data_IF_548426429183
#
_entry.id   IF_548426429183
#
_cell.length_a   1.000
_cell.length_b   1.000
_cell.length_c   1.000
_cell.angle_alpha   90.00
_cell.angle_beta   90.00
_cell.angle_gamma   90.00
#
_symmetry.space_group_name_H-M   'P 1'
#
loop_
_entity.id
_entity.type
_entity.pdbx_description
1 polymer ?
#
# COMPACT_ATOMS: atom_id res chain seq x y z
N UNK A 1 -18.15 -4.36 9.15
CA UNK A 1 -17.93 -4.26 7.92
C UNK A 1 -18.86 -4.92 7.13
N UNK A 2 -19.22 -4.02 6.36
CA UNK A 2 -20.09 -4.90 4.97
C UNK A 2 -19.30 -5.94 4.10
N UNK A 3 -19.50 -7.20 4.24
CA UNK A 3 -19.04 -8.22 3.16
C UNK A 3 -18.68 -7.24 1.97
N UNK A 4 -17.70 -7.33 0.90
CA UNK A 4 -17.74 -6.97 -0.66
C UNK A 4 -17.69 -7.92 -1.35
N UNK A 5 -17.49 -8.13 -2.59
CA UNK A 5 -17.40 -9.14 -3.31
C UNK A 5 -16.32 -9.99 -3.28
N UNK A 6 -15.22 -8.63 -3.49
CA UNK A 6 -13.62 -9.15 -3.06
C UNK A 6 -13.50 -9.97 -1.83
N UNK A 7 -14.54 -9.95 -0.75
CA UNK A 7 -14.55 -11.40 0.56
C UNK A 7 -14.77 -12.70 0.00
N UNK A 8 -15.72 -12.48 -0.85
CA UNK A 8 -16.14 -13.65 -1.65
C UNK A 8 -15.36 -14.49 -2.85
N UNK A 9 -14.89 -13.59 -3.88
CA UNK A 9 -14.05 -13.97 -4.99
C UNK A 9 -12.45 -13.93 -5.03
N UNK A 10 -11.99 -14.65 -4.97
CA UNK A 10 -10.60 -14.93 -5.27
C UNK A 10 -9.96 -14.05 -6.58
N UNK A 11 -10.62 -14.19 -7.67
CA UNK A 11 -10.23 -13.27 -8.74
C UNK A 11 -10.59 -11.79 -8.74
N UNK A 12 -11.49 -11.60 -7.90
CA UNK A 12 -11.86 -10.37 -8.06
C UNK A 12 -10.84 -10.23 -6.83
N UNK A 13 -10.23 -10.41 -5.79
CA UNK A 13 -9.50 -10.04 -4.95
C UNK A 13 -8.07 -10.02 -5.82
N UNK A 14 -7.61 -11.02 -6.27
CA UNK A 14 -6.84 -10.38 -7.02
C UNK A 14 -6.08 -9.54 -8.21
N UNK A 15 -7.29 -9.65 -8.72
CA UNK A 15 -7.50 -8.14 -9.86
C UNK A 15 -7.60 -6.73 -8.99
N UNK A 16 -8.03 -6.63 -7.65
CA UNK A 16 -7.87 -5.67 -6.26
C UNK A 16 -6.38 -5.71 -6.42
N UNK A 17 -5.96 -6.92 -5.79
CA UNK A 17 -4.62 -6.17 -5.74
C UNK A 17 -3.39 -5.83 -6.75
N UNK A 18 -3.67 -6.78 -7.94
CA UNK A 18 -3.29 -6.05 -9.38
C UNK A 18 -2.99 -4.64 -9.64
N UNK A 19 -4.29 -4.10 -8.93
CA UNK A 19 -4.98 -2.96 -9.53
C UNK A 19 -3.98 -1.78 -8.63
N UNK A 20 -4.24 -2.23 -7.26
CA UNK A 20 -3.34 -1.50 -6.00
C UNK A 20 -2.05 -1.15 -6.22
N UNK A 21 -1.30 -2.48 -7.21
CA UNK A 21 0.38 -2.59 -7.36
C UNK A 21 0.53 -2.23 -8.69
N UNK A 22 -0.64 -1.61 -9.40
CA UNK A 22 -0.76 -0.68 -11.02
C UNK A 22 -0.11 -1.98 -11.97
N UNK A 23 0.11 -3.38 -11.53
CA UNK A 23 0.59 -4.51 -12.24
C UNK A 23 0.00 -5.21 -13.76
N UNK A 24 -1.97 -4.20 -13.60
CA UNK A 24 -2.62 -4.49 -14.45
C UNK A 24 -2.44 -3.98 -15.66
N UNK A 25 -2.63 -4.85 -16.88
CA UNK A 25 -2.80 -4.09 -18.61
C UNK A 25 -3.88 -2.71 -18.70
N UNK A 26 -3.19 -2.15 -19.29
CA UNK A 26 -4.13 -1.26 -19.94
C UNK A 26 -6.08 -1.83 -20.00
N UNK A 27 -6.20 -2.53 -20.84
CA UNK A 27 -7.34 -3.37 -21.17
C UNK A 27 -7.92 -4.18 -19.75
N UNK A 28 -7.71 -4.66 -18.47
CA UNK A 28 -7.47 -5.28 -17.03
C UNK A 28 -8.02 -3.99 -16.19
N UNK A 29 -7.13 -3.20 -16.23
CA UNK A 29 -7.75 -1.90 -15.48
C UNK A 29 -8.88 -0.94 -16.27
N UNK A 30 -9.11 -0.79 -17.14
CA UNK A 30 -10.39 -0.15 -18.08
C UNK A 30 -11.39 -1.29 -17.50
N UNK A 31 -11.67 -2.41 -17.95
CA UNK A 31 -12.60 -3.25 -17.32
C UNK A 31 -12.57 -3.21 -15.58
N UNK A 32 -11.65 -2.95 -14.72
CA UNK A 32 -11.83 -3.15 -13.47
C UNK A 32 -12.19 -1.53 -13.12
N UNK A 33 -11.77 -0.60 -13.86
CA UNK A 33 -12.51 0.47 -13.86
C UNK A 33 -13.67 0.36 -14.01
N UNK A 34 -14.35 0.33 -14.98
CA UNK A 34 -15.82 -0.18 -15.17
C UNK A 34 -16.36 -0.86 -14.00
N UNK A 35 -15.85 -1.84 -13.79
CA UNK A 35 -16.52 -2.66 -12.51
C UNK A 35 -16.87 -1.65 -11.29
N UNK A 36 -15.42 -1.09 -11.27
CA UNK A 36 -15.64 -0.45 -9.65
C UNK A 36 -16.53 1.20 -9.68
N UNK A 37 -16.81 1.59 -11.10
CA UNK A 37 -17.94 2.71 -11.85
C UNK A 37 -19.63 2.27 -10.98
N UNK A 38 -20.30 0.94 -11.52
CA UNK A 38 -21.35 -0.11 -11.10
C UNK A 38 -21.56 -0.60 -9.77
N UNK A 39 -20.24 -0.88 -8.84
CA UNK A 39 -19.74 -1.12 -7.96
C UNK A 39 -19.80 -0.38 -6.76
N UNK A 40 -20.33 0.45 -6.11
CA UNK A 40 -19.88 1.10 -4.67
C UNK A 40 -19.58 1.47 -3.83
N UNK A 41 -19.65 -0.06 -3.50
CA UNK A 41 -19.36 -0.55 -1.86
C UNK A 41 -17.57 -1.10 -2.15
N UNK A 42 -17.61 -1.63 -3.39
CA UNK A 42 -15.95 -1.61 -3.49
C UNK A 42 -15.20 -0.77 -4.44
N UNK A 43 -15.41 0.63 -5.20
CA UNK A 43 -14.81 1.61 -5.32
C UNK A 43 -14.94 2.07 -3.55
N UNK A 44 -15.12 2.57 -2.90
CA UNK A 44 -15.31 2.72 -1.88
C UNK A 44 -14.26 1.63 -1.35
N UNK A 45 -14.03 0.61 -1.36
CA UNK A 45 -13.18 -0.07 -0.46
C UNK A 45 -11.46 -0.26 -1.00
N UNK A 46 -11.73 -0.27 -2.16
CA UNK A 46 -10.58 0.01 -2.87
C UNK A 46 -9.95 1.75 -2.66
N UNK A 47 -10.54 3.10 -2.85
CA UNK A 47 -10.35 4.02 -1.93
C UNK A 47 -9.42 3.81 -0.58
N UNK A 48 -10.13 3.13 0.16
CA UNK A 48 -9.19 2.80 1.66
C UNK A 48 -8.21 2.46 1.35
N UNK A 49 -8.44 1.13 0.93
CA UNK A 49 -7.46 0.34 0.58
C UNK A 49 -5.85 0.84 0.29
N UNK A 50 -6.09 1.72 -1.03
CA UNK A 50 -5.19 2.87 -1.47
C UNK A 50 -4.48 3.37 -0.83
N UNK A 51 -4.95 4.35 0.39
CA UNK A 51 -4.93 5.01 1.43
C UNK A 51 -4.17 4.46 2.57
N UNK A 52 -4.84 3.36 3.01
CA UNK A 52 -4.19 2.16 3.81
C UNK A 52 -2.51 1.65 3.24
N UNK A 53 -2.20 1.43 2.05
CA UNK A 53 -1.13 0.95 2.04
C UNK A 53 -0.39 2.32 1.38
N UNK A 54 -0.64 3.24 1.66
CA UNK A 54 0.13 4.72 1.43
C UNK A 54 0.84 4.58 3.02
N UNK A 55 0.02 4.95 3.97
CA UNK A 55 0.07 5.22 5.19
C UNK A 55 1.07 3.71 5.84
N UNK A 56 0.57 2.95 5.32
CA UNK A 56 1.82 1.62 5.40
C UNK A 56 3.17 2.13 4.88
N UNK A 57 2.90 2.15 3.59
CA UNK A 57 4.41 2.80 2.83
C UNK A 57 5.27 3.94 3.71
N UNK A 58 4.14 5.05 3.95
CA UNK A 58 5.43 6.17 4.70
C UNK A 58 5.35 5.42 6.08
N UNK A 59 4.95 4.92 6.92
CA UNK A 59 5.28 4.10 8.11
C UNK A 59 6.68 3.12 7.76
N UNK A 60 6.74 2.68 6.94
CA UNK A 60 8.01 1.69 6.45
C UNK A 60 9.31 3.01 6.26
N UNK A 61 8.96 3.73 5.64
CA UNK A 61 10.30 4.84 5.29
C UNK A 61 10.31 5.51 6.33
N UNK A 62 9.53 6.39 7.50
CA UNK A 62 10.04 6.51 8.73
C UNK A 62 10.59 5.58 9.78
N UNK A 63 10.16 4.43 9.56
CA UNK A 63 10.97 3.31 10.18
C UNK A 63 12.86 3.48 9.75
N UNK A 64 12.88 3.15 8.61
CA UNK A 64 14.03 3.40 7.89
C UNK A 64 14.83 4.51 8.02
N UNK A 65 13.75 5.57 7.87
CA UNK A 65 14.95 6.39 8.35
C UNK A 65 15.37 7.14 9.56
N UNK A 66 14.69 6.46 10.85
CA UNK A 66 14.77 6.53 12.06
C UNK A 66 16.48 5.49 12.45
N UNK A 67 15.78 4.09 11.47
CA UNK A 67 17.58 3.34 11.95
C UNK A 67 18.80 3.45 11.45
N UNK A 68 18.63 4.31 10.22
CA UNK A 68 19.49 4.77 9.67
C UNK A 68 20.49 6.04 10.43
N UNK A 69 19.56 6.71 12.01
CA UNK A 69 20.58 7.67 11.88
C UNK A 69 20.81 7.35 13.34
N UNK A 70 21.16 6.15 13.57
CA UNK A 70 22.24 5.53 14.98
C UNK A 70 23.38 5.01 14.20
N UNK A 71 24.06 5.63 13.39
CA UNK A 71 25.73 5.40 12.79
C UNK A 71 26.23 6.56 12.78
N UNK A 72 27.48 6.18 13.71
CA UNK A 72 28.72 7.52 13.56
C UNK A 72 29.10 9.09 14.07
N UNK A 73 28.00 9.13 15.28
CA UNK A 73 28.37 10.57 16.14
C UNK A 73 29.58 10.71 17.74
N UNK A 74 29.69 9.03 18.14
CA UNK A 74 29.75 9.28 19.49
C UNK A 74 31.22 8.58 19.51
N UNK A 75 32.62 8.16 18.46
CA UNK A 75 33.25 7.51 18.88
C UNK A 75 34.51 7.76 18.69
N UNK A 76 34.60 9.09 18.43
CA UNK A 76 36.19 10.33 18.37
C UNK A 76 36.01 10.96 19.33
N UNK A 77 36.11 11.04 20.48
CA UNK A 77 37.20 12.03 21.33
C UNK A 77 37.84 11.29 22.56
N UNK A 78 38.84 10.75 21.75
CA UNK A 78 39.58 10.26 22.86
C UNK A 78 40.30 10.80 23.98
N UNK A 79 40.20 10.23 25.47
CA UNK A 79 40.89 10.78 26.25
C UNK A 79 42.39 10.65 26.12
N UNK A 80 43.12 11.69 26.04
CA UNK A 80 44.42 11.37 26.61
C UNK A 80 44.98 13.23 27.21
N UNK A 81 45.39 12.68 28.28
CA UNK A 81 46.04 13.09 29.32
C UNK A 81 46.91 14.45 29.13
#
# INVERSE_FOLDING_TARGET
MDLTEFDRDEILTNFLTDYIDGTLGRAERRSFEEYLANNVKERKFVRKAIEGKKALSQLAEGMKSAAGNTSLSSLTATDEH
#
